data_IF_529293967544
#
_entry.id   IF_529293967544
#
_cell.length_a   1.000
_cell.length_b   1.000
_cell.length_c   1.000
_cell.angle_alpha   90.00
_cell.angle_beta   90.00
_cell.angle_gamma   90.00
#
_symmetry.space_group_name_H-M   'P 1'
#
loop_
_entity.id
_entity.type
_entity.pdbx_description
1 polymer ?
#
# COMPACT_ATOMS: atom_id res chain seq x y z
N UNK A 1 -1.72 -7.86 -7.65
CA UNK A 1 -0.71 -6.97 -6.62
C UNK A 1 0.20 -6.07 -7.81
N UNK A 2 1.38 -7.30 -8.22
CA UNK A 2 2.19 -6.69 -9.13
C UNK A 2 1.65 -5.38 -10.10
N UNK A 3 0.83 -5.49 -10.74
CA UNK A 3 -0.05 -4.14 -11.58
C UNK A 3 0.11 -2.93 -9.98
N UNK A 4 -0.37 -3.10 -9.25
CA UNK A 4 -0.89 -2.01 -8.66
C UNK A 4 0.46 -1.15 -7.94
N UNK A 5 1.51 -2.36 -7.47
CA UNK A 5 2.89 -1.81 -7.58
C UNK A 5 3.43 -1.21 -8.51
N UNK A 6 3.51 -1.68 -9.56
CA UNK A 6 4.14 -0.91 -10.82
C UNK A 6 3.40 0.20 -11.16
N UNK A 7 1.76 0.92 -10.82
CA UNK A 7 0.97 1.61 -10.98
C UNK A 7 1.81 2.71 -10.19
N UNK A 8 1.62 2.20 -8.95
CA UNK A 8 2.01 3.04 -7.93
C UNK A 8 3.28 3.64 -7.98
N UNK A 9 4.37 3.11 -8.54
CA UNK A 9 6.06 3.00 -8.93
C UNK A 9 5.95 3.87 -10.16
N UNK A 10 4.98 4.24 -10.85
CA UNK A 10 4.83 5.27 -12.16
C UNK A 10 4.63 5.99 -11.83
N UNK A 11 3.75 6.53 -11.30
CA UNK A 11 2.82 7.34 -10.49
C UNK A 11 4.01 8.16 -9.38
N UNK A 12 4.64 7.64 -8.69
CA UNK A 12 6.25 8.22 -8.13
C UNK A 12 6.94 8.91 -8.62
N UNK A 13 7.41 7.94 -9.94
CA UNK A 13 8.50 8.46 -10.66
C UNK A 13 8.09 9.75 -11.73
N UNK A 14 6.61 10.16 -11.99
CA UNK A 14 6.17 10.71 -12.42
C UNK A 14 5.79 12.39 -11.64
N UNK A 15 6.14 11.91 -10.21
CA UNK A 15 6.00 13.23 -9.02
C UNK A 15 4.04 13.26 -8.95
N UNK A 16 3.65 12.11 -9.29
CA UNK A 16 2.22 11.95 -8.74
C UNK A 16 1.84 11.41 -7.31
N UNK A 17 2.84 11.82 -6.62
CA UNK A 17 2.44 11.50 -5.63
C UNK A 17 0.75 11.16 -4.93
N UNK A 18 0.16 12.48 -4.51
CA UNK A 18 -1.28 12.52 -4.89
C UNK A 18 -1.83 11.65 -5.30
N UNK A 19 -1.82 11.11 -6.47
CA UNK A 19 -2.83 10.00 -7.34
C UNK A 19 -2.19 8.74 -6.91
N UNK A 20 -1.09 8.24 -6.35
CA UNK A 20 -0.54 6.67 -5.75
C UNK A 20 -0.94 6.74 -4.91
N UNK A 21 -1.44 7.91 -3.71
CA UNK A 21 -2.15 7.82 -2.52
C UNK A 21 -3.86 7.48 -2.52
N UNK A 22 -3.92 8.41 -3.38
CA UNK A 22 -5.63 7.85 -3.60
C UNK A 22 -5.66 6.40 -4.49
N UNK A 23 -4.73 6.09 -5.25
CA UNK A 23 -4.86 4.53 -5.82
C UNK A 23 -5.03 3.53 -4.55
N UNK A 24 -3.35 3.78 -3.86
CA UNK A 24 -3.89 2.96 -2.56
C UNK A 24 -4.74 3.03 -1.39
N UNK A 25 -4.82 4.13 -1.32
CA UNK A 25 -6.21 3.98 -0.71
C UNK A 25 -7.63 3.89 -1.10
N UNK A 26 -8.22 3.90 -2.30
CA UNK A 26 -8.93 3.22 -2.93
C UNK A 26 -8.71 1.08 -2.68
N UNK A 27 -7.51 0.95 -3.12
CA UNK A 27 -6.95 -0.19 -2.90
C UNK A 27 -7.33 -0.94 -1.53
N UNK A 28 -7.00 -0.15 -1.15
CA UNK A 28 -6.86 -1.38 0.74
C UNK A 28 -8.52 -0.91 1.07
N UNK A 29 -9.12 0.32 0.64
CA UNK A 29 -10.70 -0.26 0.84
C UNK A 29 -11.11 -1.00 0.12
N UNK A 30 -11.04 -1.35 -0.77
CA UNK A 30 -12.04 -3.06 -1.60
C UNK A 30 -11.04 -4.05 -1.82
N UNK A 31 -9.89 -3.87 -1.25
CA UNK A 31 -8.82 -5.32 -0.81
C UNK A 31 -8.74 -5.84 0.40
N UNK A 32 -7.94 -7.07 0.20
CA UNK A 32 -7.61 -7.38 1.96
C UNK A 32 -6.37 -7.16 2.04
N UNK A 33 -6.26 -7.00 3.31
CA UNK A 33 -5.08 -6.77 4.05
C UNK A 33 -3.59 -7.17 3.55
N UNK A 34 -4.27 -8.53 3.15
CA UNK A 34 -2.86 -9.55 2.24
C UNK A 34 -2.66 -9.35 0.85
N UNK A 35 -3.45 -8.69 0.60
CA UNK A 35 -3.64 -8.53 -0.97
C UNK A 35 -2.48 -6.63 -1.10
N UNK A 36 -2.44 -6.12 0.26
CA UNK A 36 -1.84 -4.95 0.85
C UNK A 36 -0.35 -5.34 0.70
N UNK A 37 -0.13 -6.36 1.88
CA UNK A 37 0.89 -6.97 2.02
C UNK A 37 1.60 -7.55 0.48
N UNK A 38 1.04 -8.16 -0.35
CA UNK A 38 1.52 -8.78 -1.39
C UNK A 38 1.92 -7.60 -2.49
N UNK A 39 1.36 -6.72 -2.40
CA UNK A 39 1.40 -4.62 -3.15
C UNK A 39 3.46 -4.96 -2.70
N UNK A 40 3.67 -4.62 -1.03
CA UNK A 40 4.63 -4.13 -0.54
C UNK A 40 5.82 -5.00 -0.85
N UNK A 41 5.38 -6.55 -1.39
CA UNK A 41 6.62 -7.72 -1.64
C UNK A 41 7.52 -6.93 -2.55
N UNK A 42 6.51 -6.07 -3.98
CA UNK A 42 7.38 -5.54 -4.94
C UNK A 42 8.81 -4.42 -5.05
N UNK A 43 8.53 -4.20 -3.79
CA UNK A 43 9.80 -3.02 -3.13
C UNK A 43 8.96 -2.62 -1.97
N UNK A 44 9.59 -3.23 -0.37
CA UNK A 44 9.02 -2.91 0.47
C UNK A 44 9.90 -1.45 1.17
N UNK A 45 10.89 -0.94 0.75
CA UNK A 45 11.41 0.12 1.13
C UNK A 45 10.44 0.94 0.61
N UNK A 46 9.96 1.21 -0.49
CA UNK A 46 9.01 2.09 -1.19
C UNK A 46 7.71 2.10 -0.84
N UNK A 47 6.87 0.90 -0.46
CA UNK A 47 5.88 0.98 -0.84
C UNK A 47 5.23 0.68 0.28
N UNK A 48 5.78 0.30 1.46
CA UNK A 48 5.21 -0.06 3.16
C UNK A 48 5.07 1.44 3.71
N UNK A 49 5.94 2.43 3.34
CA UNK A 49 5.29 3.85 4.30
C UNK A 49 4.29 4.27 3.61
N UNK A 50 3.68 3.88 2.14
CA UNK A 50 2.83 4.69 1.56
C UNK A 50 1.59 3.76 1.56
N UNK A 51 1.63 2.88 1.60
CA UNK A 51 0.37 1.62 2.24
C UNK A 51 -0.45 2.29 3.02
N UNK A 52 0.90 2.46 4.61
CA UNK A 52 0.77 2.48 5.77
C UNK A 52 -0.06 4.01 5.71
N UNK A 53 0.54 5.09 5.05
CA UNK A 53 -0.14 6.33 5.32
C UNK A 53 -1.66 6.10 4.56
N UNK A 54 -1.79 5.64 3.52
CA UNK A 54 -3.34 5.38 2.40
C UNK A 54 -4.04 4.37 3.61
N UNK A 55 -3.59 3.59 4.19
CA UNK A 55 -4.50 2.82 4.80
C UNK A 55 -5.09 3.72 6.46
N UNK A 56 -4.25 4.14 6.81
CA UNK A 56 -4.59 5.72 7.97
C UNK A 56 -5.21 6.73 7.68
N UNK A 57 -5.03 7.43 6.09
CA UNK A 57 -6.09 7.95 5.16
C UNK A 57 -7.61 7.50 5.05
N UNK A 58 -7.66 6.36 5.02
CA UNK A 58 -9.07 5.31 5.38
C UNK A 58 -9.66 5.13 6.60
N UNK A 59 -8.63 4.45 7.41
CA UNK A 59 -8.95 4.77 9.07
C UNK A 59 -8.06 3.96 9.86
N UNK A 60 -7.92 4.37 11.38
CA UNK A 60 -6.65 4.01 11.88
C UNK A 60 -7.29 2.12 11.87
N UNK A 61 -8.14 1.50 11.73
CA UNK A 61 -8.58 0.19 11.62
C UNK A 61 -7.76 -0.58 10.84
N UNK A 62 -7.92 0.04 9.19
CA UNK A 62 -7.71 -0.72 8.15
C UNK A 62 -6.10 -0.32 8.34
N UNK A 63 -5.59 0.63 8.66
CA UNK A 63 -3.52 0.70 9.47
C UNK A 63 -3.47 -0.83 9.91
N UNK A 64 -3.87 -0.68 11.42
CA UNK A 64 -3.39 -1.49 12.00
C UNK A 64 -3.82 -3.10 11.15
N UNK A 65 -4.66 -3.41 10.57
CA UNK A 65 -5.14 -4.45 9.44
C UNK A 65 -3.84 -4.94 8.93
N UNK A 66 -3.36 -3.45 8.07
CA UNK A 66 -2.09 -3.65 6.94
C UNK A 66 -0.85 -3.51 7.74
N UNK A 67 -0.74 -3.37 9.04
CA UNK A 67 0.55 -3.42 9.76
C UNK A 67 0.49 -5.13 10.19
N UNK A 68 -0.58 -5.84 10.56
CA UNK A 68 -1.02 -7.05 11.03
C UNK A 68 -0.04 -7.53 9.74
N UNK A 69 -1.13 -7.71 8.51
CA UNK A 69 -0.54 -8.05 7.05
C UNK A 69 0.68 -8.27 6.65
N UNK A 70 1.10 -7.08 7.01
CA UNK A 70 2.80 -6.78 6.73
C UNK A 70 3.78 -7.78 7.44
N UNK A 71 3.52 -7.78 8.83
CA UNK A 71 4.02 -8.43 9.65
C UNK A 71 4.18 -9.93 9.87
N UNK A 72 2.61 -10.81 8.91
CA UNK A 72 2.74 -11.90 8.68
C UNK A 72 3.34 -12.60 8.08
N UNK A 73 3.40 -11.37 6.92
CA UNK A 73 4.26 -11.66 5.52
C UNK A 73 5.78 -11.60 5.40
N UNK A 74 6.13 -10.88 7.37
CA UNK A 74 7.78 -11.12 7.16
C UNK A 74 8.34 -9.70 6.54
N UNK A 75 7.39 -9.17 6.55
CA UNK A 75 7.98 -7.20 6.28
C UNK A 75 7.88 -6.30 6.57
N UNK A 76 8.99 -5.95 7.11
CA UNK A 76 9.13 -4.89 8.44
C UNK A 76 10.45 -3.99 7.90
#
# INVERSE_FOLDING_TARGET
>A
AAEIADAVTALDRAGRGPQAQALLGAFVRVRTPQDAARVAQSDPRRLVPQLLAAARGVSQARERDVVHALRVAGIG
#
